data_IF_094260332359
#
_entry.id   IF_094260332359
#
_cell.length_a   1.000
_cell.length_b   1.000
_cell.length_c   1.000
_cell.angle_alpha   90.00
_cell.angle_beta   90.00
_cell.angle_gamma   90.00
#
_symmetry.space_group_name_H-M   'P 1'
#
loop_
_entity.id
_entity.type
_entity.pdbx_description
1 polymer ?
#
# COMPACT_ATOMS: atom_id res chain seq x y z
N UNK A 1 -76.84 -39.84 -20.31
CA UNK A 1 -74.95 -39.87 -18.76
C UNK A 1 -73.83 -39.28 -19.51
N UNK A 2 -73.51 -38.01 -18.83
CA UNK A 2 -72.17 -37.03 -19.03
C UNK A 2 -71.21 -37.74 -18.12
N UNK A 3 -69.70 -37.87 -19.00
CA UNK A 3 -68.39 -37.94 -18.28
C UNK A 3 -67.77 -36.92 -19.30
N UNK A 4 -66.56 -36.49 -17.94
CA UNK A 4 -65.89 -35.98 -18.45
C UNK A 4 -64.33 -36.55 -18.62
N UNK A 5 -63.44 -36.23 -18.92
CA UNK A 5 -61.99 -36.04 -18.47
C UNK A 5 -60.71 -34.75 -18.83
N UNK A 6 -59.60 -34.67 -18.06
CA UNK A 6 -58.93 -33.86 -18.02
C UNK A 6 -57.32 -34.27 -18.48
N UNK A 7 -56.73 -33.60 -19.73
CA UNK A 7 -54.92 -34.07 -19.75
C UNK A 7 -54.20 -34.33 -18.34
N UNK A 8 -54.51 -33.28 -17.54
CA UNK A 8 -53.39 -33.49 -16.47
C UNK A 8 -54.30 -32.93 -15.26
N UNK A 9 -54.03 -33.35 -13.94
CA UNK A 9 -55.12 -33.10 -12.42
C UNK A 9 -54.01 -31.81 -11.73
N UNK A 10 -52.53 -32.36 -11.91
CA UNK A 10 -52.28 -31.46 -11.55
C UNK A 10 -50.84 -30.82 -12.32
N UNK A 11 -50.21 -29.48 -11.75
CA UNK A 11 -48.74 -28.98 -12.32
C UNK A 11 -48.45 -27.86 -11.86
N UNK A 12 -47.82 -27.35 -12.24
CA UNK A 12 -47.03 -25.87 -11.91
C UNK A 12 -47.58 -24.58 -13.01
N UNK A 13 -47.83 -23.48 -12.54
CA UNK A 13 -48.34 -21.96 -12.76
C UNK A 13 -47.50 -21.95 -14.19
N UNK A 14 -48.02 -22.07 -15.54
CA UNK A 14 -49.33 -21.55 -15.69
C UNK A 14 -49.48 -23.03 -16.11
N UNK A 15 -50.66 -23.46 -15.98
CA UNK A 15 -50.84 -24.84 -16.57
C UNK A 15 -52.21 -24.98 -17.22
N UNK A 16 -51.77 -25.39 -18.66
CA UNK A 16 -52.81 -25.74 -19.74
C UNK A 16 -53.39 -27.29 -19.10
N UNK A 17 -55.09 -26.97 -19.09
CA UNK A 17 -55.66 -28.57 -19.25
C UNK A 17 -56.45 -28.21 -20.54
N UNK A 18 -56.56 -29.95 -21.28
CA UNK A 18 -57.54 -30.24 -22.39
C UNK A 18 -58.03 -30.71 -21.46
N UNK A 19 -59.66 -30.38 -21.96
CA UNK A 19 -60.67 -31.35 -21.59
C UNK A 19 -61.37 -32.05 -22.43
N UNK A 20 -62.02 -33.12 -22.25
CA UNK A 20 -62.71 -33.89 -23.36
C UNK A 20 -64.11 -34.33 -22.83
N UNK A 21 -65.16 -34.17 -23.10
CA UNK A 21 -67.01 -34.20 -22.72
C UNK A 21 -67.05 -34.96 -23.97
N UNK A 22 -68.19 -35.98 -23.27
CA UNK A 22 -68.95 -37.26 -24.06
C UNK A 22 -70.66 -37.09 -22.93
N UNK A 23 -71.35 -36.83 -23.67
CA UNK A 23 -72.83 -37.07 -23.38
C UNK A 23 -73.69 -37.99 -24.02
N UNK A 24 -74.13 -39.01 -23.72
CA UNK A 24 -74.99 -40.09 -24.20
C UNK A 24 -76.27 -40.64 -23.51
N UNK A 25 -77.34 -40.74 -24.50
CA UNK A 25 -78.76 -41.27 -23.90
C UNK A 25 -79.04 -39.65 -24.09
N UNK A 26 -80.61 -39.09 -24.26
CA UNK A 26 -80.90 -38.09 -24.48
C UNK A 26 -81.51 -37.66 -26.26
N UNK A 27 -82.28 -36.60 -26.66
CA UNK A 27 -82.38 -36.00 -28.01
C UNK A 27 -81.06 -35.55 -28.08
N UNK A 28 -80.44 -35.53 -29.15
CA UNK A 28 -79.26 -34.83 -30.02
C UNK A 28 -79.82 -33.55 -30.18
N UNK A 29 -79.45 -32.29 -31.02
CA UNK A 29 -77.75 -32.17 -30.04
C UNK A 29 -77.99 -31.91 -29.21
N UNK A 30 -76.47 -31.84 -28.22
CA UNK A 30 -75.95 -31.95 -27.04
C UNK A 30 -75.65 -30.14 -26.72
N UNK A 31 -75.66 -29.82 -25.77
CA UNK A 31 -74.85 -28.32 -25.70
C UNK A 31 -73.97 -28.74 -24.46
N UNK A 32 -72.82 -27.87 -24.51
CA UNK A 32 -72.14 -27.72 -22.78
C UNK A 32 -71.97 -27.18 -22.51
N UNK A 33 -71.56 -26.99 -21.29
CA UNK A 33 -71.33 -25.89 -20.46
C UNK A 33 -70.08 -26.31 -19.16
N UNK A 34 -68.48 -25.81 -19.42
CA UNK A 34 -67.71 -25.88 -18.18
C UNK A 34 -67.73 -24.88 -17.72
N UNK A 35 -67.43 -24.28 -16.06
CA UNK A 35 -66.61 -23.76 -15.19
C UNK A 35 -65.63 -24.73 -14.99
N UNK A 36 -64.49 -23.94 -14.60
CA UNK A 36 -63.68 -24.02 -14.47
C UNK A 36 -62.54 -23.74 -13.06
N UNK A 37 -63.61 -23.26 -11.95
CA UNK A 37 -63.49 -23.02 -10.71
C UNK A 37 -62.75 -21.59 -10.23
N UNK A 38 -62.45 -20.87 -11.33
CA UNK A 38 -61.74 -19.69 -11.76
C UNK A 38 -62.36 -18.63 -11.87
N UNK A 39 -63.80 -18.56 -11.70
CA UNK A 39 -64.57 -17.72 -12.67
C UNK A 39 -64.87 -17.66 -14.04
N UNK A 40 -63.97 -18.34 -14.69
CA UNK A 40 -64.09 -18.47 -16.35
C UNK A 40 -64.98 -19.75 -16.55
N UNK A 41 -65.13 -19.44 -17.89
CA UNK A 41 -66.29 -20.88 -18.28
C UNK A 41 -66.37 -20.95 -19.50
N UNK A 42 -66.45 -22.41 -20.51
CA UNK A 42 -66.51 -22.45 -22.14
C UNK A 42 -68.07 -23.32 -22.37
N UNK A 43 -68.54 -22.98 -23.79
CA UNK A 43 -69.43 -24.03 -24.35
C UNK A 43 -69.17 -24.45 -25.52
N UNK A 44 -67.82 -25.07 -25.76
CA UNK A 44 -66.72 -25.72 -26.44
C UNK A 44 -67.25 -27.57 -25.85
N UNK A 45 -67.35 -28.33 -26.61
CA UNK A 45 -67.26 -29.47 -25.92
C UNK A 45 -66.44 -29.90 -25.56
N UNK A 46 -65.10 -30.13 -25.98
CA UNK A 46 -63.43 -30.02 -25.85
C UNK A 46 -62.87 -28.96 -25.35
N UNK A 47 -62.79 -27.86 -24.31
CA UNK A 47 -61.88 -26.48 -24.27
C UNK A 47 -61.08 -26.91 -24.23
N UNK A 48 -59.87 -25.67 -24.10
CA UNK A 48 -58.47 -25.52 -23.59
C UNK A 48 -58.75 -24.91 -22.79
N UNK A 49 -57.97 -24.77 -20.96
CA UNK A 49 -57.78 -23.57 -20.27
C UNK A 49 -56.39 -23.55 -19.56
N UNK A 50 -56.31 -22.20 -19.17
CA UNK A 50 -55.07 -22.28 -18.53
C UNK A 50 -55.17 -21.55 -17.35
N UNK A 51 -54.81 -22.25 -16.31
CA UNK A 51 -54.99 -21.48 -14.60
C UNK A 51 -53.50 -20.85 -14.60
N UNK A 52 -53.53 -19.67 -14.01
CA UNK A 52 -52.01 -18.82 -13.99
C UNK A 52 -52.13 -18.66 -12.36
N UNK A 53 -52.71 -18.86 -11.75
CA UNK A 53 -52.87 -18.47 -10.28
C UNK A 53 -52.76 -20.34 -9.26
N UNK A 54 -52.11 -20.27 -8.37
CA UNK A 54 -51.54 -21.23 -7.46
C UNK A 54 -53.02 -21.21 -7.01
N UNK A 55 -53.96 -22.75 -7.18
CA UNK A 55 -54.90 -23.05 -5.77
C UNK A 55 -55.66 -24.07 -6.67
N UNK A 56 -56.26 -24.45 -5.69
CA UNK A 56 -56.98 -25.57 -6.34
C UNK A 56 -58.29 -25.34 -6.61
N UNK A 57 -59.03 -26.00 -8.24
CA UNK A 57 -60.01 -25.59 -9.10
C UNK A 57 -60.58 -27.14 -8.97
N UNK A 58 -61.96 -26.51 -9.20
CA UNK A 58 -62.98 -27.97 -9.05
C UNK A 58 -63.47 -27.41 -10.51
N UNK A 59 -63.42 -28.20 -11.56
CA UNK A 59 -63.83 -28.45 -12.81
C UNK A 59 -65.67 -29.14 -12.60
N UNK A 60 -66.40 -28.39 -13.19
CA UNK A 60 -67.80 -29.08 -13.37
C UNK A 60 -68.28 -28.94 -15.02
N UNK A 61 -68.63 -30.27 -15.21
CA UNK A 61 -69.14 -29.91 -16.80
C UNK A 61 -70.90 -30.12 -16.79
N UNK A 62 -71.44 -29.72 -17.24
CA UNK A 62 -73.13 -29.70 -17.33
C UNK A 62 -73.15 -29.85 -19.19
N UNK A 63 -73.64 -31.03 -18.93
CA UNK A 63 -74.33 -30.89 -20.40
C UNK A 63 -75.75 -31.27 -20.77
N UNK A 64 -76.54 -30.06 -21.65
CA UNK A 64 -77.92 -30.31 -22.02
C UNK A 64 -78.47 -31.21 -22.96
N UNK A 65 -79.54 -31.85 -23.33
CA UNK A 65 -80.12 -32.11 -24.60
C UNK A 65 -80.72 -31.40 -25.28
N UNK A 66 -81.24 -31.80 -26.52
CA UNK A 66 -82.47 -30.56 -27.29
C UNK A 66 -83.72 -30.40 -26.52
N UNK A 67 -84.07 -31.42 -25.62
CA UNK A 67 -85.35 -31.10 -24.57
C UNK A 67 -84.60 -30.60 -23.29
N UNK A 68 -83.54 -29.34 -22.98
CA UNK A 68 -83.19 -28.76 -22.20
C UNK A 68 -82.99 -29.94 -20.80
N UNK A 69 -82.72 -31.72 -20.77
CA UNK A 69 -82.77 -32.72 -20.04
C UNK A 69 -81.32 -31.83 -20.13
N UNK A 70 -80.97 -32.19 -17.98
CA UNK A 70 -79.96 -31.64 -17.49
C UNK A 70 -79.02 -33.06 -17.35
N UNK A 71 -77.64 -32.95 -17.41
CA UNK A 71 -76.93 -34.44 -17.14
C UNK A 71 -75.27 -33.29 -16.66
N UNK A 72 -75.26 -33.76 -15.53
CA UNK A 72 -73.54 -33.36 -15.05
C UNK A 72 -72.86 -34.52 -14.73
N UNK A 73 -71.64 -34.26 -14.95
CA UNK A 73 -70.23 -35.29 -14.75
C UNK A 73 -69.75 -35.01 -12.90
N UNK A 74 -68.89 -35.70 -13.08
CA UNK A 74 -68.85 -35.91 -11.79
C UNK A 74 -67.34 -34.81 -11.75
N UNK A 75 -67.01 -33.93 -10.60
CA UNK A 75 -66.30 -33.05 -10.89
C UNK A 75 -64.81 -33.04 -10.82
N UNK A 76 -64.06 -32.64 -11.53
CA UNK A 76 -62.20 -33.13 -11.51
C UNK A 76 -61.90 -31.86 -11.27
N UNK A 77 -61.00 -32.43 -9.46
CA UNK A 77 -60.31 -31.24 -9.52
C UNK A 77 -59.14 -31.34 -9.78
N UNK A 78 -58.27 -30.09 -10.22
CA UNK A 78 -57.23 -29.39 -10.44
C UNK A 78 -56.33 -28.82 -9.49
N UNK A 79 -55.51 -29.41 -9.55
CA UNK A 79 -54.23 -28.65 -8.46
C UNK A 79 -52.97 -27.84 -9.04
N UNK A 80 -53.19 -26.72 -8.90
CA UNK A 80 -51.76 -25.37 -9.17
C UNK A 80 -51.18 -25.11 -8.18
N UNK A 81 -50.07 -25.74 -8.09
CA UNK A 81 -48.63 -25.44 -7.90
C UNK A 81 -47.48 -24.25 -7.87
N UNK A 82 -47.27 -23.71 -7.21
CA UNK A 82 -45.96 -22.93 -7.69
C UNK A 82 -44.71 -23.59 -8.36
N UNK A 83 -44.34 -22.75 -8.97
CA UNK A 83 -43.34 -23.37 -10.47
C UNK A 83 -41.87 -23.08 -9.75
N UNK A 84 -40.69 -24.45 -10.27
CA UNK A 84 -39.51 -24.30 -9.26
C UNK A 84 -38.93 -23.16 -9.56
N UNK A 85 -38.43 -22.56 -8.44
CA UNK A 85 -37.81 -21.05 -8.52
C UNK A 85 -36.14 -21.84 -8.27
N UNK A 86 -35.39 -20.70 -8.16
CA UNK A 86 -33.91 -21.15 -7.44
C UNK A 86 -33.43 -19.98 -6.89
N UNK A 87 -32.94 -19.78 -5.57
CA UNK A 87 -32.28 -18.94 -5.67
C UNK A 87 -30.61 -19.20 -4.91
N UNK A 88 -29.62 -18.60 -5.08
CA UNK A 88 -28.34 -18.91 -4.40
C UNK A 88 -27.83 -17.77 -3.47
N UNK A 89 -26.88 -17.74 -2.72
CA UNK A 89 -25.98 -17.01 -1.86
C UNK A 89 -24.36 -17.31 -1.60
N UNK A 90 -23.61 -16.35 -1.64
CA UNK A 90 -22.15 -17.28 -0.84
C UNK A 90 -21.81 -15.92 -0.04
N UNK A 91 -21.11 -16.50 0.88
CA UNK A 91 -20.16 -16.00 2.09
C UNK A 91 -18.84 -15.84 1.68
N UNK A 92 -18.24 -14.89 1.53
CA UNK A 92 -16.73 -14.55 1.15
C UNK A 92 -16.55 -14.85 -0.39
N UNK A 93 -17.06 -13.71 -1.15
CA UNK A 93 -17.35 -13.76 -2.61
C UNK A 93 -15.83 -13.20 -2.89
N UNK A 94 -15.11 -12.87 -1.77
CA UNK A 94 -14.25 -11.90 -2.66
C UNK A 94 -12.86 -12.26 -1.53
N UNK A 95 -11.22 -12.72 -1.98
CA UNK A 95 -10.26 -12.41 -1.08
C UNK A 95 -8.94 -12.41 -1.76
N UNK A 96 -7.58 -12.39 -1.26
CA UNK A 96 -6.57 -12.17 -1.54
C UNK A 96 -5.87 -13.68 -1.26
N UNK A 97 -5.16 -14.22 -2.14
CA UNK A 97 -4.71 -15.58 -2.50
C UNK A 97 -5.81 -16.87 -2.13
N UNK A 98 -5.80 -17.83 -2.03
CA UNK A 98 -6.76 -19.09 -1.71
C UNK A 98 -8.20 -18.82 -0.97
N UNK A 99 -8.99 -18.45 -1.77
CA UNK A 99 -10.16 -18.10 -1.03
C UNK A 99 -10.99 -19.43 -0.67
N UNK A 100 -11.66 -19.69 0.41
CA UNK A 100 -12.66 -20.93 0.36
C UNK A 100 -13.94 -19.79 0.65
N UNK A 101 -14.78 -20.67 0.17
CA UNK A 101 -16.48 -19.88 -0.27
C UNK A 101 -17.80 -20.50 -0.15
N UNK A 102 -18.52 -20.08 0.37
CA UNK A 102 -19.67 -20.93 1.72
C UNK A 102 -20.91 -20.91 0.94
N UNK A 103 -21.46 -21.47 -0.28
CA UNK A 103 -23.06 -21.92 -0.68
C UNK A 103 -23.64 -21.99 -0.41
N UNK A 104 -24.65 -21.54 -0.27
CA UNK A 104 -26.40 -21.88 -0.43
C UNK A 104 -27.17 -21.80 -1.21
N UNK A 105 -27.93 -22.66 -1.10
CA UNK A 105 -29.24 -23.04 -2.27
C UNK A 105 -30.41 -23.12 -1.32
N UNK A 106 -31.28 -22.43 -2.09
CA UNK A 106 -32.42 -22.46 -1.74
C UNK A 106 -33.57 -22.75 -2.91
N UNK A 107 -34.26 -24.00 -2.81
CA UNK A 107 -34.90 -23.66 -3.86
C UNK A 107 -36.38 -23.44 -3.58
N UNK A 108 -37.57 -22.98 -4.14
CA UNK A 108 -38.88 -22.49 -3.52
C UNK A 108 -39.49 -23.15 -5.00
N UNK A 109 -41.22 -23.49 -4.43
CA UNK A 109 -42.22 -24.47 -5.94
C UNK A 109 -41.76 -25.45 -5.86
N UNK A 110 -42.30 -26.32 -7.29
CA UNK A 110 -41.72 -27.31 -7.53
C UNK A 110 -42.42 -28.71 -7.07
N UNK A 111 -41.67 -29.81 -7.09
CA UNK A 111 -41.89 -31.10 -6.42
C UNK A 111 -40.80 -31.40 -5.32
N UNK A 112 -40.95 -31.94 -4.45
CA UNK A 112 -39.57 -32.41 -3.88
C UNK A 112 -39.57 -34.22 -3.67
N UNK A 113 -38.37 -34.51 -3.64
CA UNK A 113 -37.01 -34.03 -3.24
C UNK A 113 -36.49 -33.46 -4.23
N UNK A 114 -35.78 -32.82 -3.99
CA UNK A 114 -34.99 -31.63 -4.99
C UNK A 114 -33.25 -32.30 -4.47
N UNK A 115 -32.60 -32.07 -6.84
CA UNK A 115 -30.95 -32.73 -6.44
C UNK A 115 -30.31 -31.51 -6.93
N UNK A 116 -29.26 -31.07 -5.89
CA UNK A 116 -28.87 -29.53 -6.59
C UNK A 116 -27.79 -30.25 -7.56
N UNK A 117 -27.37 -28.98 -8.23
CA UNK A 117 -25.58 -29.49 -8.78
C UNK A 117 -25.16 -27.80 -9.25
N UNK A 118 -24.64 -27.75 -8.48
CA UNK A 118 -23.57 -26.30 -8.37
C UNK A 118 -22.64 -26.54 -9.14
N UNK A 119 -21.98 -25.48 -10.12
CA UNK A 119 -20.64 -25.36 -11.53
C UNK A 119 -20.27 -24.10 -10.71
N UNK A 120 -18.87 -23.98 -10.15
CA UNK A 120 -18.08 -23.27 -9.37
C UNK A 120 -17.12 -21.76 -10.33
N UNK A 121 -17.54 -22.55 -11.69
CA UNK A 121 -16.89 -21.61 -12.82
C UNK A 121 -15.31 -21.63 -12.62
N UNK A 122 -14.79 -22.68 -12.23
CA UNK A 122 -13.41 -23.42 -12.32
C UNK A 122 -13.27 -24.90 -13.05
N UNK A 123 -14.14 -25.29 -13.27
CA UNK A 123 -14.17 -27.15 -13.97
C UNK A 123 -14.54 -27.65 -12.41
N UNK A 124 -14.87 -27.04 -11.42
CA UNK A 124 -15.12 -27.85 -9.95
C UNK A 124 -16.68 -27.71 -9.98
N UNK A 125 -17.23 -28.66 -9.68
CA UNK A 125 -18.99 -28.67 -9.55
C UNK A 125 -19.19 -29.66 -7.69
N UNK A 126 -20.36 -29.61 -7.33
CA UNK A 126 -20.89 -30.33 -6.15
C UNK A 126 -22.62 -30.71 -6.18
N UNK A 127 -23.10 -31.76 -5.56
CA UNK A 127 -24.07 -31.97 -5.53
C UNK A 127 -24.58 -31.87 -4.07
N UNK A 128 -24.17 -30.99 -3.46
CA UNK A 128 -24.46 -30.88 -2.08
C UNK A 128 -25.34 -29.50 -2.04
N UNK A 129 -26.80 -29.20 -1.55
CA UNK A 129 -27.27 -27.79 -1.17
C UNK A 129 -26.18 -26.69 -0.70
N UNK A 130 -25.75 -26.79 0.51
CA UNK A 130 -24.64 -25.82 1.13
C UNK A 130 -23.38 -26.26 1.04
N UNK A 131 -22.43 -26.36 -0.54
CA UNK A 131 -21.17 -26.91 -0.20
C UNK A 131 -20.18 -25.55 0.16
N UNK A 132 -19.26 -26.14 0.58
CA UNK A 132 -17.79 -25.12 0.63
C UNK A 132 -17.22 -25.10 -0.38
N UNK A 133 -16.63 -24.39 -1.44
CA UNK A 133 -15.52 -24.78 -1.94
C UNK A 133 -14.21 -23.76 -1.95
N UNK A 134 -13.25 -24.31 -2.87
CA UNK A 134 -11.80 -23.55 -2.50
C UNK A 134 -11.39 -23.04 -4.00
N UNK A 135 -11.43 -22.21 -4.38
CA UNK A 135 -11.13 -21.28 -5.37
C UNK A 135 -8.94 -21.22 -4.65
N UNK A 136 -7.81 -21.92 -5.79
CA UNK A 136 -6.87 -22.14 -5.41
C UNK A 136 -6.09 -21.29 -6.37
N UNK A 137 -6.79 -20.59 -7.22
CA UNK A 137 -5.94 -19.48 -8.43
C UNK A 137 -6.37 -18.12 -8.48
N UNK A 138 -5.88 -16.95 -8.69
CA UNK A 138 -5.87 -16.01 -9.08
C UNK A 138 -7.08 -15.57 -10.35
N UNK A 139 -7.91 -15.43 -10.13
CA UNK A 139 -9.08 -15.43 -11.52
C UNK A 139 -10.79 -14.45 -10.44
N UNK A 140 -11.53 -14.35 -11.74
CA UNK A 140 -12.79 -13.90 -11.57
C UNK A 140 -13.38 -15.38 -11.74
N UNK A 141 -14.77 -15.96 -11.28
CA UNK A 141 -14.98 -17.17 -11.43
C UNK A 141 -16.62 -16.51 -11.24
N UNK A 142 -17.72 -17.66 -11.91
CA UNK A 142 -18.81 -17.66 -11.70
C UNK A 142 -19.52 -18.53 -11.42
N UNK A 143 -19.56 -18.68 -10.27
CA UNK A 143 -20.64 -19.83 -9.67
C UNK A 143 -22.71 -19.96 -9.77
N UNK A 144 -22.74 -20.85 -9.93
CA UNK A 144 -24.43 -21.68 -10.57
C UNK A 144 -25.10 -22.71 -9.93
N UNK A 145 -26.53 -22.26 -8.95
CA UNK A 145 -26.79 -23.62 -8.39
C UNK A 145 -28.10 -23.65 -9.56
N UNK A 146 -27.97 -25.26 -10.26
CA UNK A 146 -28.81 -25.85 -10.99
C UNK A 146 -29.94 -26.87 -9.95
N UNK A 147 -31.07 -26.49 -9.87
CA UNK A 147 -32.09 -27.36 -8.94
C UNK A 147 -32.82 -28.22 -10.19
N UNK A 148 -32.92 -29.51 -9.61
CA UNK A 148 -34.16 -30.18 -10.18
C UNK A 148 -34.51 -30.89 -9.40
N UNK A 149 -36.36 -30.83 -9.82
CA UNK A 149 -37.42 -31.42 -8.73
C UNK A 149 -37.28 -32.81 -9.43
N UNK A 150 -38.65 -33.41 -8.59
CA UNK A 150 -38.97 -35.10 -8.65
C UNK A 150 -39.29 -35.03 -9.71
N UNK A 151 -39.76 -34.01 -10.90
CA UNK A 151 -40.27 -34.19 -12.17
C UNK A 151 -39.98 -33.74 -13.28
N UNK A 152 -38.45 -34.09 -12.76
CA UNK A 152 -37.58 -33.04 -14.24
C UNK A 152 -37.28 -32.20 -13.93
N UNK A 153 -38.44 -30.95 -13.80
CA UNK A 153 -38.25 -29.60 -13.87
C UNK A 153 -37.10 -29.15 -13.54
N UNK A 154 -36.01 -28.31 -14.11
CA UNK A 154 -34.98 -27.92 -13.56
C UNK A 154 -35.02 -26.55 -13.75
N UNK A 155 -34.44 -25.70 -12.42
CA UNK A 155 -34.30 -24.15 -12.58
C UNK A 155 -32.70 -23.96 -11.96
N UNK A 156 -32.43 -22.84 -13.01
CA UNK A 156 -30.80 -22.21 -12.21
C UNK A 156 -31.00 -20.66 -12.16
N UNK A 157 -29.97 -20.86 -10.69
CA UNK A 157 -30.14 -19.84 -10.13
C UNK A 157 -29.22 -18.41 -11.00
N UNK A 158 -29.13 -17.13 -10.52
CA UNK A 158 -28.27 -16.25 -11.26
C UNK A 158 -27.04 -16.78 -10.52
N UNK A 159 -25.94 -16.32 -11.38
CA UNK A 159 -24.62 -16.02 -11.18
C UNK A 159 -24.14 -15.45 -9.98
N UNK A 160 -23.52 -16.44 -9.30
CA UNK A 160 -22.54 -15.48 -7.90
C UNK A 160 -21.46 -15.04 -9.03
N UNK A 161 -20.52 -13.84 -8.12
CA UNK A 161 -19.15 -13.94 -8.84
C UNK A 161 -18.51 -13.45 -7.64
N UNK A 162 -16.91 -14.68 -7.83
CA UNK A 162 -16.32 -14.88 -7.00
C UNK A 162 -15.02 -13.92 -7.77
N UNK A 163 -14.44 -13.49 -7.02
CA UNK A 163 -12.76 -12.54 -7.15
C UNK A 163 -11.60 -13.16 -6.09
N UNK A 164 -10.81 -13.64 -6.75
CA UNK A 164 -9.81 -14.14 -5.76
C UNK A 164 -8.55 -13.32 -6.70
N UNK A 165 -8.31 -12.53 -5.95
CA UNK A 165 -6.57 -11.53 -6.11
C UNK A 165 -5.43 -12.29 -5.87
N UNK A 166 -4.53 -11.90 -6.30
CA UNK A 166 -3.18 -12.04 -6.15
C UNK A 166 -2.97 -11.41 -4.46
N UNK A 167 -1.95 -12.44 -3.85
CA UNK A 167 -1.81 -11.79 -2.20
C UNK A 167 -0.82 -10.58 -2.38
N UNK A 168 -1.69 -9.65 -1.42
CA UNK A 168 -0.83 -7.87 -1.85
C UNK A 168 0.30 -8.37 -1.35
N UNK A 169 1.53 -7.26 -2.22
CA UNK A 169 2.85 -7.71 -1.78
C UNK A 169 3.36 -5.52 -2.42
N UNK A 170 4.16 -5.43 -1.00
CA UNK A 170 5.10 -3.90 -0.74
C UNK A 170 6.31 -3.88 -0.97
N UNK A 171 6.43 -2.80 -2.00
CA UNK A 171 7.94 -2.14 -1.85
C UNK A 171 7.93 -1.19 -1.03
N UNK A 172 8.73 -0.38 -0.85
CA UNK A 172 9.40 0.55 -0.15
C UNK A 172 10.87 1.03 -0.47
N UNK A 173 10.58 1.99 -1.20
CA UNK A 173 12.42 3.09 -1.10
C UNK A 173 12.25 4.42 -0.36
N UNK A 174 13.86 5.27 -0.11
CA UNK A 174 14.39 6.27 0.55
C UNK A 174 14.93 6.78 -0.81
N UNK A 175 14.89 7.80 -1.35
CA UNK A 175 15.36 8.63 -1.79
C UNK A 175 17.13 9.11 -1.50
N UNK A 176 17.26 8.83 0.01
CA UNK A 176 18.55 9.04 0.93
C UNK A 176 18.65 8.05 1.70
N UNK A 177 19.93 7.69 1.48
CA UNK A 177 20.14 6.47 2.98
C UNK A 177 21.15 6.92 3.75
N UNK A 178 21.94 7.93 3.81
CA UNK A 178 22.40 8.88 4.82
C UNK A 178 22.11 10.46 4.39
N UNK A 179 22.01 10.92 5.77
CA UNK A 179 22.37 12.75 5.59
C UNK A 179 23.11 13.35 6.93
N UNK A 180 22.95 14.08 6.93
CA UNK A 180 23.49 15.47 7.78
C UNK A 180 21.92 15.84 8.36
N UNK A 181 22.23 15.83 9.66
CA UNK A 181 21.11 16.75 10.67
C UNK A 181 21.03 18.16 10.61
N UNK A 182 20.26 18.84 9.89
CA UNK A 182 18.42 18.08 9.90
C UNK A 182 18.54 18.28 8.45
N UNK A 183 17.87 17.19 7.92
CA UNK A 183 17.84 16.86 6.66
C UNK A 183 16.21 15.98 6.00
N UNK A 184 15.69 16.43 5.00
CA UNK A 184 14.60 15.76 4.76
C UNK A 184 14.74 14.65 4.39
N UNK A 185 14.34 13.28 3.92
CA UNK A 185 14.03 12.22 3.28
C UNK A 185 12.92 11.68 2.65
N UNK A 186 12.60 11.62 1.64
CA UNK A 186 11.24 11.47 0.38
C UNK A 186 11.34 9.83 0.70
N UNK A 187 9.95 9.32 1.00
CA UNK A 187 9.77 8.00 1.04
C UNK A 187 9.02 7.25 0.12
N UNK A 188 8.87 6.60 -1.20
CA UNK A 188 8.28 5.83 -1.93
C UNK A 188 7.88 4.27 -1.83
N UNK A 189 6.47 4.30 -1.96
CA UNK A 189 5.78 3.10 -2.01
C UNK A 189 5.49 2.43 -3.26
N UNK A 190 5.22 1.06 -3.64
CA UNK A 190 4.53 0.60 -4.57
C UNK A 190 3.81 -0.87 -4.02
N UNK A 191 2.41 -1.15 -4.82
CA UNK A 191 1.60 -2.33 -4.54
C UNK A 191 1.51 -3.20 -5.83
N UNK A 192 1.66 -4.28 -5.44
CA UNK A 192 1.18 -5.49 -6.58
C UNK A 192 -0.09 -6.28 -5.53
N UNK A 193 -0.85 -6.91 -6.47
CA UNK A 193 -1.79 -7.73 -5.83
C UNK A 193 -3.23 -7.10 -5.25
N UNK A 194 -3.88 -7.36 -4.05
CA UNK A 194 -4.82 -6.82 -3.34
C UNK A 194 -5.72 -6.49 -3.81
N UNK A 195 -6.70 -5.85 -3.37
CA UNK A 195 -7.72 -5.25 -3.85
C UNK A 195 -7.98 -3.76 -2.95
N UNK A 196 -7.75 -2.71 -4.13
CA UNK A 196 -7.56 -1.23 -4.22
C UNK A 196 -9.40 -0.71 -3.36
N UNK A 197 -9.08 -0.18 -2.59
CA UNK A 197 -8.36 1.20 -2.16
C UNK A 197 -7.14 0.21 -1.43
N UNK A 198 -5.70 1.61 -1.30
CA UNK A 198 -5.03 1.06 0.03
C UNK A 198 -4.59 2.30 1.05
N UNK A 199 -4.86 1.67 1.88
CA UNK A 199 -4.15 2.43 3.28
C UNK A 199 -2.72 2.42 3.84
N UNK A 200 -1.82 3.67 4.05
CA UNK A 200 -1.05 3.17 4.46
C UNK A 200 -0.41 3.98 5.72
N UNK A 201 0.80 3.51 6.58
CA UNK A 201 0.80 3.83 7.63
C UNK A 201 2.50 3.52 7.42
N UNK A 202 3.28 5.02 7.45
CA UNK A 202 4.81 5.04 7.73
C UNK A 202 5.01 5.32 9.25
N UNK A 203 6.37 4.86 9.92
CA UNK A 203 6.98 5.22 10.73
C UNK A 203 8.52 5.47 10.69
N UNK A 204 8.78 6.33 11.01
CA UNK A 204 9.94 7.17 10.72
C UNK A 204 11.06 6.79 11.69
N UNK A 205 10.76 5.53 13.27
CA UNK A 205 11.70 5.69 13.69
C UNK A 205 12.19 6.21 14.61
N UNK A 206 11.58 8.05 14.72
CA UNK A 206 12.03 9.20 15.69
C UNK A 206 10.51 9.24 16.60
N UNK A 207 9.74 8.15 16.42
CA UNK A 207 8.32 8.61 17.23
C UNK A 207 7.26 9.28 16.10
N UNK A 208 7.50 9.62 14.87
CA UNK A 208 6.76 10.12 13.97
C UNK A 208 6.11 9.25 13.22
N UNK A 209 5.24 9.31 12.39
CA UNK A 209 4.25 8.60 11.44
C UNK A 209 3.69 9.07 10.45
N UNK A 210 2.72 8.87 9.37
CA UNK A 210 2.51 9.18 8.21
C UNK A 210 1.37 8.70 7.17
N UNK A 211 0.20 9.04 6.86
CA UNK A 211 -0.78 8.20 6.28
C UNK A 211 -0.47 8.42 4.71
N UNK A 212 0.09 9.25 4.59
CA UNK A 212 0.49 9.36 3.09
C UNK A 212 1.13 8.49 2.45
N UNK A 213 0.81 7.77 1.29
CA UNK A 213 1.44 7.17 0.16
C UNK A 213 2.62 7.54 0.37
N UNK A 214 3.38 8.45 -0.47
CA UNK A 214 4.58 8.44 -0.61
C UNK A 214 5.00 10.10 0.19
N UNK A 215 5.59 9.91 1.89
CA UNK A 215 5.76 11.35 2.68
C UNK A 215 7.25 11.66 2.02
N UNK A 216 7.54 13.09 2.70
CA UNK A 216 8.70 13.45 2.62
C UNK A 216 8.79 13.38 4.58
N UNK A 217 9.27 13.43 5.15
CA UNK A 217 10.35 13.60 6.71
C UNK A 217 11.68 14.06 7.04
N UNK A 218 11.32 14.64 8.07
CA UNK A 218 12.66 15.95 8.46
C UNK A 218 13.40 14.88 9.42
N UNK A 219 14.16 14.32 9.62
CA UNK A 219 15.45 13.95 10.68
C UNK A 219 15.96 15.18 11.24
N UNK A 220 15.49 16.06 12.62
CA UNK A 220 16.79 16.67 12.95
C UNK A 220 17.45 16.60 14.34
N UNK A 221 17.66 14.93 14.76
CA UNK A 221 18.44 14.69 15.30
C UNK A 221 19.36 13.68 14.76
N UNK A 222 20.77 13.41 14.64
CA UNK A 222 22.10 12.58 14.47
C UNK A 222 21.02 11.14 15.31
N UNK A 223 21.36 9.98 14.72
CA UNK A 223 20.82 8.48 14.87
C UNK A 223 20.93 7.69 13.68
N UNK A 224 20.44 6.51 14.05
CA UNK A 224 19.76 5.87 13.21
C UNK A 224 18.61 5.44 13.24
N UNK A 225 18.04 5.76 11.91
CA UNK A 225 16.54 5.67 12.33
C UNK A 225 15.64 4.48 11.22
N UNK A 226 14.74 3.21 11.77
CA UNK A 226 14.36 2.22 11.30
C UNK A 226 12.92 2.81 10.69
N UNK A 227 12.40 2.81 9.15
CA UNK A 227 11.82 3.38 8.77
C UNK A 227 10.31 1.94 8.82
N UNK A 228 9.55 1.54 9.06
CA UNK A 228 8.53 0.85 8.61
C UNK A 228 6.76 1.16 7.61
N UNK A 229 7.00 0.32 7.04
CA UNK A 229 5.67 0.99 6.71
C UNK A 229 4.85 -0.79 6.37
N UNK A 230 3.62 -0.07 6.72
CA UNK A 230 2.31 -1.38 6.91
C UNK A 230 1.40 -0.71 5.92
N UNK A 231 1.09 -1.37 4.66
CA UNK A 231 -0.49 -1.13 4.18
C UNK A 231 -1.41 -2.02 4.49
N UNK A 232 -2.55 -1.76 4.11
CA UNK A 232 -4.04 -2.59 4.27
C UNK A 232 -4.14 -2.39 2.96
N UNK A 233 -5.25 -3.32 2.34
CA UNK A 233 -5.63 -3.48 1.41
C UNK A 233 -7.39 -3.12 1.83
N UNK A 234 -8.60 -2.74 0.85
CA UNK A 234 -9.71 -2.54 0.58
C UNK A 234 -10.66 -4.09 1.39
N UNK A 235 -9.88 -4.94 1.75
CA UNK A 235 -10.45 -6.18 2.20
C UNK A 235 -10.06 -6.76 3.99
N UNK A 236 -9.01 -6.08 4.04
CA UNK A 236 -8.44 -5.69 5.08
C UNK A 236 -6.93 -6.58 5.61
N UNK A 237 -6.60 -7.17 4.44
CA UNK A 237 -5.28 -7.55 4.24
C UNK A 237 -4.00 -6.71 4.60
N UNK A 238 -3.21 -6.94 5.91
CA UNK A 238 -2.25 -6.18 6.19
C UNK A 238 -0.94 -6.43 5.92
N UNK A 239 0.14 -5.59 5.35
CA UNK A 239 1.40 -6.06 4.48
C UNK A 239 2.62 -5.07 4.86
N UNK A 240 3.86 -5.82 4.93
CA UNK A 240 4.46 -4.38 4.84
C UNK A 240 5.95 -5.34 3.81
N UNK A 241 6.56 -4.11 3.75
CA UNK A 241 8.06 -4.66 2.98
C UNK A 241 9.44 -4.74 4.10
N UNK A 242 10.23 -4.63 3.53
CA UNK A 242 11.21 -4.78 4.41
C UNK A 242 11.48 -3.53 4.94
N UNK A 243 11.79 -3.04 6.12
CA UNK A 243 12.47 -2.01 6.80
C UNK A 243 13.51 -1.58 6.32
N UNK A 244 13.41 -0.07 6.15
CA UNK A 244 14.40 0.95 5.90
C UNK A 244 15.52 1.22 6.67
N UNK A 245 16.74 1.90 6.67
CA UNK A 245 17.55 2.07 7.65
C UNK A 245 18.06 3.61 7.21
N UNK A 246 17.95 4.85 7.83
CA UNK A 246 18.23 5.74 7.09
C UNK A 246 19.17 6.44 8.44
N UNK A 247 20.25 6.84 8.25
CA UNK A 247 21.50 7.10 8.71
C UNK A 247 21.59 8.61 9.33
N UNK A 248 21.41 9.62 9.91
CA UNK A 248 21.70 10.82 10.35
C UNK A 248 22.83 11.32 10.87
N UNK A 249 23.93 11.61 10.15
CA UNK A 249 24.88 12.38 10.61
C UNK A 249 24.66 13.45 11.77
N UNK A 250 25.37 14.11 12.52
CA UNK A 250 25.84 15.67 12.54
C UNK A 250 25.83 16.63 11.27
N UNK A 251 25.33 18.03 11.72
CA UNK A 251 25.44 18.86 10.66
C UNK A 251 27.20 19.02 10.47
N UNK A 252 27.76 18.80 9.74
CA UNK A 252 28.68 19.46 9.10
C UNK A 252 29.22 20.89 9.50
N UNK A 253 29.85 20.68 10.25
CA UNK A 253 30.80 21.92 10.68
C UNK A 253 32.07 22.26 10.42
N UNK A 254 32.50 23.27 10.36
CA UNK A 254 34.33 23.64 9.84
C UNK A 254 34.83 24.44 9.95
N UNK A 255 35.94 24.58 11.17
CA UNK A 255 36.67 25.59 11.49
C UNK A 255 38.05 25.94 10.69
N UNK A 256 38.32 26.89 10.26
CA UNK A 256 39.84 27.13 9.10
C UNK A 256 40.30 28.40 9.88
N UNK A 257 41.34 28.48 9.49
CA UNK A 257 42.81 29.52 9.97
C UNK A 257 43.61 30.01 9.24
N UNK A 258 43.99 30.73 9.36
CA UNK A 258 45.32 31.37 8.21
C UNK A 258 46.26 32.20 9.16
N UNK A 259 47.78 31.57 8.61
CA UNK A 259 48.88 32.18 9.46
C UNK A 259 50.02 32.43 8.80
N UNK A 260 50.50 33.55 8.40
CA UNK A 260 50.03 35.14 9.10
C UNK A 260 49.02 35.41 8.33
N UNK A 261 48.20 36.73 8.80
CA UNK A 261 46.95 36.91 8.31
C UNK A 261 47.24 38.72 7.78
N UNK A 262 48.60 39.18 7.98
CA UNK A 262 49.53 40.21 7.86
C UNK A 262 50.85 40.09 7.63
N UNK A 263 51.27 40.65 6.53
CA UNK A 263 52.99 40.94 6.48
C UNK A 263 53.52 41.48 5.12
N UNK A 264 55.06 41.68 4.94
CA UNK A 264 55.70 41.97 3.75
C UNK A 264 55.26 41.15 2.83
N UNK A 265 55.32 42.16 1.13
CA UNK A 265 54.80 41.10 -0.07
C UNK A 265 55.38 40.15 -0.24
N UNK A 266 55.10 39.00 -0.91
CA UNK A 266 55.51 37.66 -0.76
C UNK A 266 55.26 37.27 0.39
N UNK A 267 54.17 37.38 0.75
CA UNK A 267 53.76 36.79 2.07
C UNK A 267 53.52 35.38 1.96
N UNK A 268 53.87 34.17 2.47
CA UNK A 268 53.70 32.99 2.66
C UNK A 268 52.86 32.63 4.01
N UNK A 269 51.46 32.26 3.13
CA UNK A 269 50.40 31.99 4.36
C UNK A 269 49.81 30.55 4.32
N UNK A 270 49.75 29.68 5.61
CA UNK A 270 49.21 28.41 5.91
C UNK A 270 47.91 28.73 6.53
N UNK A 271 47.36 27.48 5.30
CA UNK A 271 45.72 27.49 5.87
C UNK A 271 45.31 26.17 6.00
N UNK A 272 44.95 26.21 7.42
CA UNK A 272 44.77 25.01 8.08
C UNK A 272 42.88 24.79 8.65
N UNK A 273 42.42 23.84 7.78
CA UNK A 273 40.90 23.84 8.21
C UNK A 273 40.30 21.91 8.83
N UNK A 274 39.50 21.99 9.31
CA UNK A 274 39.13 20.64 10.34
C UNK A 274 37.27 20.69 9.91
N UNK A 275 36.95 19.36 9.70
CA UNK A 275 35.40 19.73 9.34
C UNK A 275 35.29 18.69 10.99
N UNK A 276 34.19 19.08 11.48
CA UNK A 276 33.74 18.85 12.44
C UNK A 276 32.18 17.99 12.74
N UNK A 277 31.46 16.66 13.05
CA UNK A 277 30.44 16.19 12.55
C UNK A 277 30.47 15.86 11.00
N UNK A 278 29.22 15.87 10.38
CA UNK A 278 28.99 14.90 9.11
C UNK A 278 29.58 13.54 8.64
N UNK A 279 29.47 13.00 7.45
CA UNK A 279 29.98 11.70 7.83
C UNK A 279 31.65 12.30 6.15
N UNK A 280 32.46 11.36 6.74
CA UNK A 280 33.80 11.19 6.51
C UNK A 280 33.58 10.37 5.13
N UNK A 281 34.57 10.38 3.88
CA UNK A 281 35.77 11.33 3.91
C UNK A 281 35.47 12.52 3.56
N UNK A 282 35.98 13.77 4.21
CA UNK A 282 35.85 15.06 3.64
C UNK A 282 36.71 15.37 2.58
N UNK A 283 36.10 16.37 1.39
CA UNK A 283 36.96 16.88 0.45
C UNK A 283 36.92 18.50 0.95
N UNK A 284 38.51 18.90 0.52
CA UNK A 284 38.55 20.91 1.00
C UNK A 284 39.35 21.27 -0.24
N UNK A 285 38.57 22.31 -0.63
CA UNK A 285 38.72 23.51 -1.75
C UNK A 285 39.00 24.77 -1.14
N UNK A 286 39.93 25.52 -1.75
CA UNK A 286 40.70 26.84 -1.15
C UNK A 286 40.27 27.84 -2.32
N UNK A 287 39.54 28.32 -2.47
CA UNK A 287 40.04 30.16 -3.41
C UNK A 287 40.78 30.92 -2.49
N UNK A 288 42.33 31.24 -2.77
CA UNK A 288 42.88 32.11 -2.52
C UNK A 288 42.72 33.39 -2.55
N UNK A 289 41.69 33.63 -3.41
CA UNK A 289 41.12 35.73 -3.42
C UNK A 289 41.78 36.05 -4.71
N UNK A 290 42.62 35.76 -5.37
CA UNK A 290 43.80 36.18 -6.27
C UNK A 290 43.62 35.57 -7.66
N UNK A 291 43.01 34.15 -7.83
CA UNK A 291 42.43 33.69 -8.72
C UNK A 291 43.24 32.34 -8.41
N UNK A 292 44.10 32.00 -7.74
CA UNK A 292 44.71 31.00 -7.56
C UNK A 292 44.13 30.05 -6.20
N UNK A 293 43.66 28.58 -6.35
CA UNK A 293 42.89 27.59 -5.69
C UNK A 293 44.14 26.38 -5.06
N UNK A 294 43.25 25.73 -4.17
CA UNK A 294 43.99 24.38 -3.04
C UNK A 294 43.00 23.02 -2.85
N UNK A 295 43.62 22.28 -2.31
CA UNK A 295 42.88 21.41 -1.89
C UNK A 295 43.66 20.56 -0.77
N UNK A 296 42.69 20.33 -0.14
CA UNK A 296 43.28 19.51 1.59
C UNK A 296 43.22 20.21 2.50
N UNK A 297 43.20 19.34 3.74
CA UNK A 297 42.97 20.47 5.04
C UNK A 297 44.12 21.29 5.58
N UNK A 298 44.83 21.09 4.95
CA UNK A 298 46.42 22.22 5.22
C UNK A 298 46.89 22.11 3.63
N UNK A 299 46.84 23.93 3.44
CA UNK A 299 47.78 23.91 2.21
C UNK A 299 48.60 25.59 2.68
N UNK A 300 49.37 25.67 1.66
CA UNK A 300 50.29 26.69 1.84
C UNK A 300 50.29 27.79 0.35
N UNK A 301 50.36 28.99 0.13
CA UNK A 301 49.94 29.94 -0.95
C UNK A 301 50.77 31.40 -0.23
N UNK A 302 51.22 31.61 -1.60
CA UNK A 302 52.02 33.00 -1.73
C UNK A 302 51.50 34.32 -2.35
N UNK A 303 51.37 35.51 -0.88
CA UNK A 303 50.73 36.69 -2.08
C UNK A 303 51.54 37.69 -2.13
N UNK A 304 51.26 37.73 -3.55
CA UNK A 304 51.75 39.63 -3.96
C UNK A 304 51.07 40.43 -3.10
N UNK A 305 51.61 42.12 -3.01
CA UNK A 305 51.02 42.83 -1.92
C UNK A 305 49.61 43.45 -2.90
N UNK A 306 48.49 43.36 -1.73
CA UNK A 306 47.41 43.32 -2.28
C UNK A 306 46.69 42.82 -0.67
N UNK A 307 45.05 42.85 -0.70
CA UNK A 307 44.38 42.63 0.27
C UNK A 307 43.38 41.09 -0.38
N UNK A 308 43.10 40.27 0.51
CA UNK A 308 42.46 39.13 -0.46
C UNK A 308 41.36 38.70 0.65
N UNK A 309 40.67 38.08 0.39
CA UNK A 309 39.59 37.14 0.80
C UNK A 309 39.39 35.35 0.21
N UNK A 310 40.13 34.93 1.24
CA UNK A 310 40.16 33.41 1.23
C UNK A 310 38.66 32.90 1.48
N UNK A 311 38.36 31.70 0.60
CA UNK A 311 37.04 31.07 1.11
C UNK A 311 37.79 29.63 0.78
N UNK A 312 37.27 29.07 1.70
CA UNK A 312 36.94 27.49 1.86
C UNK A 312 35.68 26.84 1.27
N UNK A 313 35.56 25.84 0.50
CA UNK A 313 34.25 24.73 0.65
C UNK A 313 34.76 23.56 0.69
N UNK A 314 33.91 22.83 1.47
CA UNK A 314 33.95 21.57 2.60
C UNK A 314 32.80 20.93 2.09
N UNK A 315 33.39 19.23 1.44
CA UNK A 315 32.04 18.59 1.30
C UNK A 315 32.29 17.00 2.38
N UNK A 316 31.37 16.77 2.25
CA UNK A 316 31.19 15.31 3.31
C UNK A 316 30.55 14.03 1.93
N UNK A 317 30.86 12.88 2.78
CA UNK A 317 30.17 11.71 2.23
C UNK A 317 28.42 11.62 2.48
N UNK A 318 27.78 12.26 3.34
CA UNK A 318 26.39 12.16 3.40
C UNK A 318 26.03 13.27 1.75
N UNK A 319 26.35 13.87 1.36
CA UNK A 319 26.15 15.25 1.23
C UNK A 319 26.12 16.27 1.45
N UNK A 320 26.38 17.02 2.10
CA UNK A 320 26.46 18.37 3.31
C UNK A 320 27.78 18.68 2.53
N UNK A 321 27.52 20.02 2.37
CA UNK A 321 28.51 21.10 2.02
C UNK A 321 28.68 22.08 3.27
N UNK A 322 29.73 22.93 3.09
CA UNK A 322 30.17 24.15 3.91
C UNK A 322 30.72 24.95 3.21
N UNK A 323 30.38 26.26 3.03
CA UNK A 323 31.13 27.14 2.67
C UNK A 323 31.57 28.44 3.36
N UNK A 324 32.78 29.59 3.42
CA UNK A 324 32.81 30.59 4.02
C UNK A 324 34.41 30.81 3.43
N UNK A 325 34.40 32.07 4.23
CA UNK A 325 35.48 33.01 4.47
C UNK A 325 36.49 32.58 5.65
N UNK A 326 37.79 32.71 4.97
CA UNK A 326 38.98 32.26 6.22
C UNK A 326 39.63 33.24 6.81
N UNK A 327 38.66 34.79 6.93
CA UNK A 327 39.29 35.87 7.16
C UNK A 327 40.26 36.69 5.96
N UNK A 328 40.60 37.74 6.62
CA UNK A 328 41.62 38.61 5.08
C UNK A 328 43.01 38.79 5.48
N UNK A 329 43.77 38.92 4.02
CA UNK A 329 44.88 38.69 4.51
C UNK A 329 45.30 39.79 3.18
N UNK A 330 46.47 40.36 4.59
CA UNK A 330 46.97 41.53 3.56
C UNK A 330 48.31 41.47 3.64
N UNK A 331 48.97 41.23 2.50
CA UNK A 331 50.85 41.80 2.00
C UNK A 331 50.95 43.09 1.48
N UNK A 332 51.91 43.72 2.45
CA UNK A 332 51.85 45.09 2.64
C UNK A 332 52.71 45.22 1.39
N UNK A 333 53.34 46.16 0.62
CA UNK A 333 54.76 47.03 -0.12
C UNK A 333 55.24 47.70 0.76
N UNK A 334 56.28 47.17 0.87
CA UNK A 334 57.59 48.17 0.97
C UNK A 334 57.97 48.80 0.80
N UNK A 335 57.67 50.21 0.89
CA UNK A 335 57.73 51.80 0.02
C UNK A 335 59.08 51.86 0.54
N UNK A 336 60.36 51.31 -0.12
CA UNK A 336 61.93 50.99 -0.09
C UNK A 336 61.96 53.20 -0.27
N UNK A 337 62.51 53.94 0.67
CA UNK A 337 62.60 55.01 0.44
C UNK A 337 63.62 55.02 0.45
N UNK A 338 64.16 55.42 -0.98
CA UNK A 338 65.67 55.76 -1.80
C UNK A 338 66.05 57.44 -0.32
N UNK A 339 66.43 57.11 0.82
CA UNK A 339 67.51 58.14 0.71
C UNK A 339 68.68 58.31 -0.27
N UNK A 340 68.56 59.08 -1.02
CA UNK A 340 70.02 59.66 -1.84
C UNK A 340 70.93 59.63 -0.83
N UNK A 341 72.24 59.27 -0.92
CA UNK A 341 73.52 59.48 -0.92
C UNK A 341 73.51 61.47 -0.71
N UNK A 342 73.53 62.06 0.01
CA UNK A 342 74.19 63.60 -0.26
C UNK A 342 75.82 63.27 -0.44
N UNK A 343 76.30 63.98 -1.22
CA UNK A 343 77.94 63.82 -1.53
C UNK A 343 78.38 65.17 -0.10
N UNK A 344 79.31 64.76 0.17
CA UNK A 344 79.75 65.96 1.16
C UNK A 344 81.27 65.36 0.93
N UNK A 345 82.07 66.66 0.60
CA UNK A 345 83.82 66.32 0.45
C UNK A 345 84.31 66.94 1.65
N UNK A 346 85.51 66.15 1.83
CA UNK A 346 86.85 66.48 2.48
C UNK A 346 86.42 67.12 4.39
N UNK A 347 88.13 66.17 4.63
CA UNK A 347 88.65 66.71 6.22
C UNK A 347 89.66 65.49 6.76
N UNK A 348 90.36 65.39 6.28
CA UNK A 348 91.04 63.56 6.55
C UNK A 348 92.11 63.94 7.82
N UNK A 349 92.18 62.68 8.49
CA UNK A 349 93.78 62.18 8.92
C UNK A 349 94.14 60.96 8.94
N UNK A 350 94.97 59.93 8.97
CA UNK A 350 95.47 58.87 9.01
C UNK A 350 96.56 58.91 9.98
N UNK A 351 97.27 57.95 10.99
CA UNK A 351 97.06 56.07 10.41
C UNK A 351 96.91 55.18 11.43
N UNK A 352 97.34 53.77 11.37
CA UNK A 352 98.49 52.83 11.48
C UNK A 352 97.45 51.66 12.22
N UNK A 353 98.49 50.42 11.34
CA UNK A 353 98.41 49.49 11.37
C UNK A 353 97.73 48.53 11.19
N UNK A 354 98.06 47.36 10.57
CA UNK A 354 97.06 45.93 9.61
C UNK A 354 97.67 44.81 10.86
N UNK A 355 97.67 43.62 10.47
CA UNK A 355 97.16 42.56 9.59
C UNK A 355 96.44 41.56 10.07
N UNK A 356 95.74 40.46 9.42
CA UNK A 356 95.66 39.25 9.49
C UNK A 356 94.06 38.57 9.86
N UNK A 357 93.14 38.01 9.86
CA UNK A 357 93.57 36.83 9.05
C UNK A 357 92.67 36.28 8.65
N UNK A 358 92.16 35.44 7.96
CA UNK A 358 91.39 33.75 7.70
C UNK A 358 90.20 33.27 8.84
N UNK A 359 89.38 32.79 8.12
CA UNK A 359 88.34 31.02 8.37
C UNK A 359 87.21 30.96 9.57
N UNK A 360 86.57 31.16 8.80
CA UNK A 360 85.31 29.08 8.64
C UNK A 360 84.74 29.08 10.46
N UNK A 361 83.91 28.44 11.05
CA UNK A 361 82.13 28.53 10.59
C UNK A 361 81.59 27.84 11.96
N UNK A 362 80.54 28.09 12.09
CA UNK A 362 79.67 28.13 13.26
C UNK A 362 78.75 27.79 12.93
N UNK A 363 78.53 25.76 13.18
CA UNK A 363 77.18 25.41 13.07
C UNK A 363 76.66 25.16 14.13
N UNK A 364 74.95 24.88 14.06
CA UNK A 364 74.01 24.96 14.95
C UNK A 364 74.25 23.27 16.18
N UNK A 365 73.75 23.76 17.72
CA UNK A 365 73.11 23.00 18.33
C UNK A 365 71.81 22.52 17.99
N UNK A 366 71.14 20.77 18.29
CA UNK A 366 69.65 20.86 18.10
C UNK A 366 69.01 20.95 19.99
N UNK A 367 68.00 20.90 19.48
CA UNK A 367 66.81 20.94 20.46
C UNK A 367 66.28 19.48 20.81
N UNK A 368 65.89 19.24 22.37
CA UNK A 368 65.24 18.41 22.97
C UNK A 368 64.15 18.03 23.35
N UNK A 369 63.60 16.70 23.61
CA UNK A 369 62.60 16.04 23.38
C UNK A 369 62.50 15.86 24.69
N UNK A 370 60.77 16.04 25.23
CA UNK A 370 60.28 14.81 26.44
C UNK A 370 59.91 13.94 26.15
N UNK A 371 59.85 12.75 27.40
CA UNK A 371 59.44 11.55 27.22
C UNK A 371 58.43 11.67 27.78
N UNK A 372 57.30 10.04 26.96
CA UNK A 372 56.20 9.95 27.77
C UNK A 372 56.73 8.65 28.89
N UNK A 373 55.79 8.60 29.66
CA UNK A 373 55.45 7.54 30.95
C UNK A 373 54.31 6.76 30.83
N UNK A 374 54.79 5.66 31.20
CA UNK A 374 53.51 4.73 31.18
C UNK A 374 53.11 4.43 32.19
N UNK A 375 51.78 4.04 32.66
CA UNK A 375 51.69 3.31 34.22
C UNK A 375 50.38 2.21 33.34
N UNK A 376 50.80 0.84 33.63
CA UNK A 376 50.05 -0.13 33.62
C UNK A 376 49.52 -0.43 35.04
N UNK A 377 48.11 -1.00 35.13
CA UNK A 377 47.56 -1.72 36.12
C UNK A 377 46.16 -2.89 35.85
N UNK A 378 46.14 -3.67 36.52
CA UNK A 378 45.17 -4.89 35.88
C UNK A 378 43.55 -4.82 36.60
N UNK A 379 43.32 -5.77 35.82
CA UNK A 379 41.90 -6.57 35.93
C UNK A 379 41.87 -7.25 37.35
N UNK A 380 40.23 -7.72 38.33
CA UNK A 380 39.69 -9.19 37.83
C UNK A 380 38.52 -9.47 37.63
N UNK A 381 38.52 -10.78 36.48
CA UNK A 381 37.83 -11.28 36.26
C UNK A 381 36.24 -11.64 36.88
N UNK A 382 35.39 -11.98 35.71
CA UNK A 382 34.69 -13.45 35.39
C UNK A 382 33.22 -13.31 36.32
N UNK A 383 32.72 -14.23 34.82
CA UNK A 383 31.09 -15.19 35.34
C UNK A 383 30.00 -14.29 34.74
N UNK A 384 29.24 -14.45 33.55
CA UNK A 384 28.40 -16.07 33.09
C UNK A 384 27.25 -15.32 33.40
N UNK A 385 26.04 -15.46 32.41
CA UNK A 385 25.76 -15.37 30.99
C UNK A 385 24.44 -15.88 30.56
N UNK A 386 24.21 -15.73 29.55
CA UNK A 386 22.88 -16.33 29.36
C UNK A 386 21.52 -15.76 29.49
N UNK A 387 20.59 -15.33 27.73
CA UNK A 387 19.60 -15.99 27.62
C UNK A 387 18.35 -14.70 28.06
N UNK A 388 17.64 -14.57 26.68
CA UNK A 388 15.79 -14.56 26.89
C UNK A 388 15.83 -13.21 26.69
N UNK A 389 14.80 -12.19 26.01
CA UNK A 389 14.04 -12.84 24.68
C UNK A 389 12.63 -12.44 24.86
N UNK A 390 12.14 -11.93 24.18
CA UNK A 390 10.32 -11.67 24.12
C UNK A 390 9.74 -11.01 25.44
N UNK A 391 9.57 -9.83 25.32
CA UNK A 391 8.03 -9.22 26.14
C UNK A 391 7.38 -7.93 24.95
N UNK A 392 7.30 -8.16 23.98
CA UNK A 392 6.27 -6.88 23.33
C UNK A 392 5.08 -7.67 22.22
N UNK A 393 3.95 -7.65 23.00
CA UNK A 393 2.65 -8.15 22.25
C UNK A 393 1.50 -7.57 23.61
N UNK A 394 0.65 -6.63 22.28
CA UNK A 394 -0.35 -6.00 22.67
C UNK A 394 -0.14 -4.68 23.26
N UNK A 395 -0.10 -4.03 21.66
CA UNK A 395 -1.40 -2.79 21.73
C UNK A 395 -1.26 -2.12 20.41
N UNK A 396 -1.70 -3.04 19.52
CA UNK A 396 -2.24 -2.74 18.20
C UNK A 396 -3.33 -3.67 17.79
N UNK A 397 -4.04 -3.44 18.50
CA UNK A 397 -5.91 -4.09 18.12
C UNK A 397 -6.62 -3.01 18.90
N UNK A 398 -6.97 -2.18 18.83
CA UNK A 398 -8.26 -0.68 18.35
C UNK A 398 -7.72 0.16 18.07
N UNK A 399 -7.56 0.25 16.81
CA UNK A 399 -7.73 1.81 16.04
C UNK A 399 -7.66 1.71 14.30
N UNK A 400 -9.04 0.86 13.90
CA UNK A 400 -9.88 0.51 12.67
C UNK A 400 -11.05 0.63 12.42
N UNK A 401 -11.82 1.29 13.81
CA UNK A 401 -13.52 1.56 14.31
C UNK A 401 -13.67 2.90 13.74
N UNK A 402 -12.66 3.70 13.41
CA UNK A 402 -13.13 5.01 13.30
C UNK A 402 -13.10 5.75 11.84
N UNK A 403 -13.14 5.04 10.78
CA UNK A 403 -13.38 5.53 9.27
C UNK A 403 -13.93 4.65 8.26
N UNK A 404 -14.42 3.71 8.63
CA UNK A 404 -15.76 2.81 7.86
C UNK A 404 -16.56 2.46 8.56
N UNK A 405 -17.52 3.66 9.61
CA UNK A 405 -18.51 3.66 10.09
C UNK A 405 -19.00 5.02 9.62
N UNK A 406 -19.96 5.35 8.58
CA UNK A 406 -20.21 6.66 8.64
C UNK A 406 -21.48 5.94 6.79
N UNK A 407 -21.38 4.70 6.86
CA UNK A 407 -22.29 4.22 5.21
C UNK A 407 -23.07 3.18 5.91
N UNK A 408 -23.60 3.50 7.02
CA UNK A 408 -24.61 2.36 7.49
C UNK A 408 -25.64 2.35 8.85
N UNK A 409 -26.13 3.47 8.78
CA UNK A 409 -26.96 4.28 9.60
C UNK A 409 -28.09 5.06 9.14
N UNK A 410 -28.49 5.05 8.09
CA UNK A 410 -29.98 5.45 7.54
C UNK A 410 -30.94 4.75 6.56
N UNK A 411 -30.91 3.74 7.37
CA UNK A 411 -32.48 2.81 7.20
C UNK A 411 -32.75 1.80 7.86
N UNK A 412 -33.26 2.71 8.96
CA UNK A 412 -34.43 2.03 9.71
C UNK A 412 -34.72 2.53 10.85
N UNK A 413 -35.39 4.00 11.00
CA UNK A 413 -36.31 4.56 11.74
C UNK A 413 -37.57 5.43 11.09
N UNK A 414 -38.51 4.67 10.13
CA UNK A 414 -39.57 5.92 10.38
C UNK A 414 -40.80 4.30 10.00
N UNK A 415 -41.42 3.96 11.51
CA UNK A 415 -42.73 3.21 11.26
C UNK A 415 -43.10 3.63 13.06
N UNK A 416 -43.12 4.73 12.85
CA UNK A 416 -44.80 5.08 14.55
C UNK A 416 -44.62 6.60 14.79
N UNK A 417 -45.08 7.00 13.75
CA UNK A 417 -46.48 8.23 14.30
C UNK A 417 -47.09 7.85 13.08
#
# INVERSE_FOLDING_TARGET
MVTDAASVTSGPSPLTVTFAANASGGSGPFSYQWTFGDGQSSSSQNPSHTYTINAHYTVNLIAKDANQTVGNATPIDITVTPALSVSASVLRAAGDGSLTAAFTGSPAGGAGPYVFAWAFGDGQSSNAQNPSHTYGAVGAYSARLTVTDSRSVSATSSSLSIMVNAMPAATATANLAAVDAPAAVGFTSSVSGGTAPFGYWWTFGDGSASITQDPSHVYATAGTYTVGLVMTDALGTSFSPNSLTIKVYPSLGVVASANPVSGPARLSVTFVAAATGGLGPFTYSWSFGDGATGTGPSVSHTYKAGTYQPALTVHDAAGGSWQGAVGTITAIRHSAKRTAPTTGLTGGALPSSGPASTSQPSSAPPSQSPSLVAAHYADPQRRSGGGDGWRFLALVGSFVAAVGGALSLARQLVLRT
#
